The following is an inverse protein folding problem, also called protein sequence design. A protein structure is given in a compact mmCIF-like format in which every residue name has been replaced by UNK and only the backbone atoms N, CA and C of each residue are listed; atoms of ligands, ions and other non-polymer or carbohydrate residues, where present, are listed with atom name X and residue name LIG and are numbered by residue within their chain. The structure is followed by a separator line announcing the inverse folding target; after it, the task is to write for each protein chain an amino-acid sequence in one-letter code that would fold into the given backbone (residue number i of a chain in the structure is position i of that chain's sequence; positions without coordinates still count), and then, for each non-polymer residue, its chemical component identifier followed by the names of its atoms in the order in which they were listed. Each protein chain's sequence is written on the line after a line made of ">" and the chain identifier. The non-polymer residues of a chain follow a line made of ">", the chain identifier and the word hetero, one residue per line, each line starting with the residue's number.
data_IF_640984116750
#
_entry.id   IF_640984116750
#
_cell.length_a   1.000
_cell.length_b   1.000
_cell.length_c   1.000
_cell.angle_alpha   90.00
_cell.angle_beta   90.00
_cell.angle_gamma   90.00
#
_symmetry.space_group_name_H-M   'P 1'
#
loop_
_entity.id
_entity.type
_entity.pdbx_description
1 polymer ?
#
# COMPACT_ATOMS: atom_id res chain seq x y z
N UNK A 1 -3.30 -11.58 3.44
CA UNK A 1 -2.09 -11.68 4.00
C UNK A 1 -1.17 -13.07 4.16
N UNK A 2 -1.84 -14.03 4.78
CA UNK A 2 -1.35 -15.40 4.52
C UNK A 2 -1.05 -16.04 3.65
N UNK A 3 -1.92 -16.26 2.06
CA UNK A 3 -1.38 -16.59 1.20
C UNK A 3 0.06 -15.67 0.35
N UNK A 4 0.23 -14.46 0.64
CA UNK A 4 0.78 -13.73 0.07
C UNK A 4 2.34 -13.98 0.32
N UNK A 5 2.27 -14.15 2.15
CA UNK A 5 3.60 -14.34 2.86
C UNK A 5 4.04 -16.30 2.35
N UNK A 6 3.00 -16.98 2.44
CA UNK A 6 3.10 -18.48 1.99
C UNK A 6 3.62 -18.08 0.90
N UNK A 7 3.37 -17.68 -0.47
CA UNK A 7 4.21 -17.51 -1.89
C UNK A 7 5.31 -16.93 -1.76
N UNK A 8 5.68 -15.90 -0.60
CA UNK A 8 7.07 -15.69 -0.59
C UNK A 8 7.88 -16.80 0.32
N UNK A 9 7.73 -17.33 0.90
CA UNK A 9 8.65 -18.22 2.12
C UNK A 9 8.57 -19.60 1.44
N UNK A 10 7.62 -20.10 0.54
CA UNK A 10 7.62 -21.31 0.13
C UNK A 10 9.16 -21.69 -1.04
N UNK A 11 9.12 -20.55 -1.24
CA UNK A 11 10.53 -20.57 -2.40
C UNK A 11 11.90 -20.92 -1.44
N UNK A 12 12.11 -20.51 -0.43
CA UNK A 12 13.31 -20.79 0.68
C UNK A 12 13.21 -21.47 1.32
N UNK A 13 12.04 -22.01 1.89
CA UNK A 13 11.85 -23.20 3.18
C UNK A 13 11.11 -23.81 2.62
N UNK A 14 10.77 -25.03 3.69
CA UNK A 14 10.27 -26.59 3.08
C UNK A 14 8.86 -25.93 3.73
N UNK A 15 8.28 -26.90 2.62
CA UNK A 15 6.48 -26.72 2.79
C UNK A 15 6.13 -26.71 4.20
N UNK A 16 6.24 -27.17 4.82
CA UNK A 16 5.96 -27.27 6.66
C UNK A 16 6.16 -26.12 7.52
N UNK A 17 7.64 -25.78 7.19
CA UNK A 17 8.23 -24.88 7.60
C UNK A 17 7.57 -23.13 7.32
N UNK A 18 7.25 -23.34 5.84
CA UNK A 18 6.79 -21.83 4.96
C UNK A 18 5.21 -21.82 5.69
N UNK A 19 4.57 -23.10 5.70
CA UNK A 19 2.89 -22.83 6.49
C UNK A 19 2.98 -22.18 7.68
N UNK A 20 3.87 -22.70 8.88
CA UNK A 20 3.91 -21.88 10.10
C UNK A 20 4.61 -20.79 9.99
N UNK A 21 5.90 -20.32 9.35
CA UNK A 21 6.26 -18.97 9.66
C UNK A 21 4.43 -17.85 8.61
N UNK A 22 4.53 -18.07 7.64
CA UNK A 22 3.36 -17.37 6.75
C UNK A 22 2.18 -17.40 7.60
N UNK A 23 1.85 -18.73 8.32
CA UNK A 23 0.42 -18.31 9.49
C UNK A 23 0.87 -17.11 11.01
N UNK A 24 2.38 -17.36 11.22
CA UNK A 24 2.41 -16.77 12.60
C UNK A 24 2.57 -15.09 11.60
N UNK A 25 3.07 -14.86 10.89
CA UNK A 25 3.19 -13.12 9.89
C UNK A 25 1.44 -12.60 9.79
N UNK A 26 0.88 -13.80 9.43
CA UNK A 26 -0.30 -13.24 9.01
C UNK A 26 -1.20 -12.87 10.67
N UNK A 27 -1.05 -13.80 11.21
CA UNK A 27 -1.54 -13.69 12.91
C UNK A 27 -0.74 -12.26 13.72
N UNK A 28 0.62 -11.95 13.33
CA UNK A 28 1.20 -10.61 13.81
C UNK A 28 0.16 -9.69 13.32
N UNK A 29 0.10 -9.67 11.83
CA UNK A 29 -0.72 -8.54 11.00
C UNK A 29 -1.67 -8.22 11.88
N UNK A 30 -2.78 -9.29 11.68
CA UNK A 30 -4.10 -8.78 12.23
C UNK A 30 -4.45 -8.83 13.81
N UNK A 31 -3.34 -9.42 14.85
CA UNK A 31 -3.30 -8.45 15.91
C UNK A 31 -2.47 -7.17 16.18
N UNK A 32 -2.11 -6.87 15.25
CA UNK A 32 -1.52 -5.44 15.19
C UNK A 32 -2.37 -4.35 15.86
N UNK A 33 -1.72 -3.17 17.09
CA UNK A 33 -2.63 -2.41 17.35
C UNK A 33 -2.99 -1.05 16.31
N UNK A 34 -2.39 -1.03 15.25
CA UNK A 34 -1.66 -0.07 14.19
C UNK A 34 -3.43 -0.88 13.46
N UNK A 35 -3.94 -1.60 13.18
CA UNK A 35 -5.28 -1.91 12.36
C UNK A 35 -6.17 -1.41 13.66
N UNK A 36 -5.96 -1.38 14.52
CA UNK A 36 -7.58 -1.00 15.27
C UNK A 36 -8.48 -0.21 15.05
N UNK A 37 -7.61 1.01 14.56
CA UNK A 37 -8.29 2.39 13.89
C UNK A 37 -8.66 2.06 12.52
N UNK A 38 -8.26 1.24 11.66
CA UNK A 38 -8.78 0.84 10.56
C UNK A 38 -10.10 0.11 10.34
N UNK A 39 -10.17 -0.77 11.36
CA UNK A 39 -11.50 -2.06 11.23
C UNK A 39 -12.51 -1.55 11.98
N UNK A 40 -11.89 -0.54 13.74
CA UNK A 40 -13.09 -0.24 14.11
C UNK A 40 -14.01 0.86 13.78
N UNK A 41 -13.04 1.75 12.89
CA UNK A 41 -13.99 2.83 12.57
C UNK A 41 -14.91 2.89 11.26
N UNK A 42 -15.86 3.01 11.19
CA UNK A 42 -16.56 2.82 10.20
C UNK A 42 -16.00 3.59 9.20
N UNK A 43 -15.83 5.26 8.83
CA UNK A 43 -15.93 5.79 7.70
C UNK A 43 -13.83 5.28 7.13
N UNK A 44 -13.50 4.45 7.96
CA UNK A 44 -12.21 3.53 7.27
C UNK A 44 -12.34 2.55 6.73
N UNK A 45 -13.86 2.10 6.79
CA UNK A 45 -14.09 1.14 5.71
C UNK A 45 -13.37 0.62 4.01
N UNK A 46 -13.48 2.06 3.56
CA UNK A 46 -13.06 2.12 2.16
C UNK A 46 -11.08 1.65 2.26
N UNK A 47 -10.61 2.13 3.33
CA UNK A 47 -9.06 1.20 3.71
C UNK A 47 -9.16 -0.17 3.71
N UNK A 48 -10.13 -0.46 4.16
CA UNK A 48 -10.50 -2.59 4.46
C UNK A 48 -10.53 -3.00 3.18
N UNK A 49 -11.56 -2.12 2.48
CA UNK A 49 -12.17 -2.50 0.63
C UNK A 49 -10.61 -2.78 0.01
N UNK A 50 -10.01 -1.29 -0.11
CA UNK A 50 -8.96 -1.40 -0.70
C UNK A 50 -7.64 -2.55 -0.36
N UNK A 51 -7.17 -2.18 1.01
CA UNK A 51 -6.37 -3.54 1.20
C UNK A 51 -6.71 -4.69 0.98
N UNK A 52 -8.64 -5.14 0.86
CA UNK A 52 -8.44 -6.63 0.39
C UNK A 52 -8.54 -6.71 -1.20
N UNK A 53 -8.95 -5.45 -2.40
CA UNK A 53 -8.51 -5.85 -3.09
C UNK A 53 -7.19 -5.40 -3.57
N UNK A 54 -6.26 -4.97 -3.35
CA UNK A 54 -4.57 -4.79 -3.13
C UNK A 54 -4.06 -6.07 -3.21
N UNK A 55 -4.32 -6.32 -1.81
CA UNK A 55 -3.69 -7.87 -1.87
C UNK A 55 -3.98 -8.68 -2.91
N UNK A 56 -5.46 -9.28 -2.87
CA UNK A 56 -5.94 -9.78 -4.39
C UNK A 56 -5.65 -9.65 -5.62
N UNK A 57 -5.10 -8.34 -5.63
CA UNK A 57 -4.17 -8.11 -6.89
C UNK A 57 -2.96 -8.54 -7.19
N UNK A 58 -2.05 -8.60 -6.07
CA UNK A 58 -0.96 -9.28 -5.65
C UNK A 58 -0.87 -10.76 -5.97
N UNK A 59 -1.68 -11.25 -5.38
CA UNK A 59 -2.00 -12.55 -5.18
C UNK A 59 -2.09 -12.91 -6.68
N UNK A 60 -3.09 -12.48 -7.43
CA UNK A 60 -3.43 -12.84 -8.99
C UNK A 60 -2.51 -12.85 -9.62
N UNK A 61 -1.22 -11.51 -9.71
CA UNK A 61 -0.65 -11.47 -10.11
C UNK A 61 1.20 -12.47 -9.64
N UNK A 62 1.27 -12.97 -8.65
CA UNK A 62 1.86 -14.18 -8.45
C UNK A 62 1.50 -15.46 -9.02
N UNK A 63 0.15 -15.54 -9.41
CA UNK A 63 -0.36 -16.85 -10.27
C UNK A 63 -0.23 -16.29 -11.50
N UNK A 64 -0.32 -15.15 -11.97
CA UNK A 64 -0.26 -14.99 -14.01
C UNK A 64 1.41 -15.44 -13.69
N UNK A 65 2.54 -14.85 -12.90
CA UNK A 65 3.49 -14.96 -13.24
C UNK A 65 4.12 -16.54 -13.34
N UNK A 66 3.35 -17.64 -12.40
CA UNK A 66 3.77 -19.32 -12.16
C UNK A 66 3.22 -20.01 -13.00
N UNK A 67 1.90 -19.67 -13.88
CA UNK A 67 0.76 -20.35 -14.60
C UNK A 67 1.02 -19.54 -15.94
N UNK A 68 0.91 -18.28 -16.27
CA UNK A 68 1.48 -17.87 -17.47
C UNK A 68 0.00 -17.67 -18.34
N UNK A 69 -1.05 -17.78 -17.15
CA UNK A 69 -2.34 -17.66 -17.93
C UNK A 69 -2.85 -16.45 -17.75
N UNK A 70 -3.61 -15.36 -18.87
CA UNK A 70 -3.80 -14.16 -19.49
C UNK A 70 -4.79 -13.70 -18.20
N UNK A 71 -5.48 -14.54 -17.88
CA UNK A 71 -6.98 -15.07 -16.68
C UNK A 71 -6.31 -14.00 -15.68
N UNK A 72 -5.62 -14.42 -14.96
CA UNK A 72 -4.68 -14.37 -13.86
C UNK A 72 -4.58 -12.43 -14.34
N UNK A 73 -3.95 -12.52 -15.32
CA UNK A 73 -3.01 -10.88 -15.24
C UNK A 73 -4.61 -9.94 -15.41
N UNK A 74 -5.47 -10.37 -15.62
CA UNK A 74 -6.73 -9.62 -16.35
C UNK A 74 -7.25 -9.64 -14.74
N UNK A 75 -7.51 -10.45 -13.86
CA UNK A 75 -8.06 -10.81 -12.68
C UNK A 75 -7.14 -9.74 -11.93
N UNK A 76 -5.70 -9.41 -12.02
CA UNK A 76 -5.23 -8.63 -11.11
C UNK A 76 -5.46 -6.85 -11.73
N UNK A 77 -5.67 -6.64 -13.18
CA UNK A 77 -5.53 -5.73 -13.15
C UNK A 77 -6.63 -4.94 -12.67
N UNK A 78 -8.42 -5.58 -12.68
CA UNK A 78 -9.40 -5.72 -12.56
C UNK A 78 -8.97 -4.99 -10.87
N UNK A 79 -9.22 -6.10 -10.29
CA UNK A 79 -8.90 -6.05 -8.82
C UNK A 79 -7.86 -4.51 -8.13
N UNK A 80 -6.84 -4.59 -9.34
CA UNK A 80 -5.93 -3.35 -8.88
C UNK A 80 -6.95 -2.24 -9.40
N UNK A 81 -7.41 -1.96 -10.38
CA UNK A 81 -8.67 -0.98 -10.93
C UNK A 81 -9.27 -0.11 -9.35
N UNK A 82 -10.11 -1.56 -8.56
CA UNK A 82 -11.08 -1.68 -8.13
C UNK A 82 -10.45 -1.07 -6.35
N UNK A 83 -8.82 -1.62 -6.34
CA UNK A 83 -8.19 -0.85 -4.65
C UNK A 83 -7.93 0.58 -5.23
N UNK A 84 -7.43 1.11 -6.21
CA UNK A 84 -7.16 2.26 -7.26
C UNK A 84 -8.75 3.36 -6.68
N UNK A 85 -9.67 2.78 -7.06
CA UNK A 85 -11.17 3.09 -6.89
C UNK A 85 -11.69 3.85 -5.44
N UNK A 86 -11.62 2.71 -4.47
CA UNK A 86 -11.74 2.31 -3.13
C UNK A 86 -10.84 3.60 -1.77
N UNK A 87 -9.26 3.61 -2.31
CA UNK A 87 -8.34 4.42 -2.01
C UNK A 87 -7.49 4.77 -3.00
N UNK A 88 -7.14 5.94 -3.39
CA UNK A 88 -6.13 6.90 -4.55
C UNK A 88 -4.53 6.33 -4.22
N UNK A 89 -4.10 5.83 -2.92
CA UNK A 89 -2.71 5.52 -3.08
C UNK A 89 -2.61 4.02 -2.64
N UNK A 90 -3.41 3.42 -3.55
CA UNK A 90 -3.58 1.97 -3.59
C UNK A 90 -2.48 2.47 -4.96
N UNK A 91 -2.49 3.05 -5.94
CA UNK A 91 -1.24 3.30 -6.77
C UNK A 91 -0.12 3.21 -6.75
N UNK A 92 0.60 2.79 -5.82
CA UNK A 92 1.61 2.01 -4.91
C UNK A 92 2.02 0.57 -5.40
N UNK A 93 0.47 0.14 -6.48
CA UNK A 93 0.99 -1.36 -6.42
C UNK A 93 1.74 -1.50 -7.57
N UNK A 94 1.71 -0.13 -8.79
CA UNK A 94 2.92 -0.31 -9.79
C UNK A 94 4.65 -0.57 -9.43
N UNK A 95 4.98 0.09 -8.23
CA UNK A 95 6.60 -0.03 -7.84
C UNK A 95 6.35 -1.46 -7.16
N UNK A 96 5.53 -1.75 -6.32
CA UNK A 96 5.19 -3.21 -5.79
C UNK A 96 5.17 -4.22 -6.59
N UNK A 97 4.62 -4.44 -7.63
CA UNK A 97 4.84 -5.47 -8.53
C UNK A 97 5.91 -5.18 -9.32
N UNK A 98 7.18 -4.60 -9.78
CA UNK A 98 8.15 -3.96 -9.90
C UNK A 98 9.07 -4.89 -9.15
N UNK A 99 8.98 -4.55 -7.34
CA UNK A 99 9.40 -5.28 -6.89
C UNK A 99 9.59 -6.23 -6.20
N UNK A 100 8.61 -7.18 -6.71
CA UNK A 100 8.10 -8.47 -6.76
C UNK A 100 8.40 -9.33 -8.21
N UNK A 101 8.87 -8.21 -9.02
CA UNK A 101 9.42 -8.88 -10.50
C UNK A 101 10.58 -9.37 -9.76
N UNK A 102 11.37 -8.48 -9.27
CA UNK A 102 12.70 -8.25 -8.96
C UNK A 102 13.55 -9.36 -7.52
N UNK A 103 12.27 -9.53 -6.89
CA UNK A 103 12.77 -10.24 -5.28
C UNK A 103 12.32 -11.79 -5.79
N UNK A 104 10.91 -11.80 -5.75
CA UNK A 104 10.42 -13.06 -6.16
C UNK A 104 10.86 -13.78 -7.62
N UNK A 105 10.76 -13.10 -8.70
CA UNK A 105 11.11 -13.93 -9.90
C UNK A 105 12.43 -13.62 -10.45
N UNK A 106 12.99 -12.91 -9.38
CA UNK A 106 14.71 -12.70 -10.39
C UNK A 106 14.35 -12.12 -12.20
N UNK A 107 13.44 -11.54 -12.33
CA UNK A 107 13.04 -11.25 -13.85
C UNK A 107 14.35 -10.06 -13.98
N UNK A 108 14.95 -10.22 -15.31
CA UNK A 108 15.65 -9.15 -15.97
C UNK A 108 14.79 -8.17 -15.87
N UNK A 109 15.23 -7.05 -15.29
CA UNK A 109 14.49 -5.32 -15.31
C UNK A 109 14.89 -4.70 -16.55
N UNK A 110 15.95 -5.15 -17.09
CA UNK A 110 16.27 -4.62 -18.55
C UNK A 110 15.28 -5.34 -19.83
N UNK A 111 14.51 -6.12 -19.90
CA UNK A 111 13.35 -6.65 -19.98
C UNK A 111 12.24 -5.94 -20.74
N UNK A 112 12.18 -5.17 -21.67
CA UNK A 112 11.12 -4.44 -22.25
C UNK A 112 9.42 -4.78 -21.72
N UNK A 113 9.23 -6.13 -21.46
CA UNK A 113 7.84 -7.21 -21.72
C UNK A 113 8.09 -7.10 -19.68
N UNK A 114 8.79 -6.71 -19.18
CA UNK A 114 8.70 -6.32 -17.69
C UNK A 114 7.80 -4.81 -17.75
N UNK A 115 8.31 -4.16 -18.63
CA UNK A 115 7.31 -2.82 -18.59
C UNK A 115 5.86 -3.08 -19.06
N UNK A 116 5.61 -3.30 -20.28
CA UNK A 116 4.81 -3.46 -21.09
C UNK A 116 4.21 -4.31 -20.00
N UNK A 117 3.95 -5.36 -19.51
CA UNK A 117 2.79 -5.58 -18.56
C UNK A 117 2.82 -4.74 -17.53
N UNK A 118 3.12 -3.81 -17.50
CA UNK A 118 3.00 -3.06 -15.89
C UNK A 118 2.02 -1.58 -16.72
N UNK A 119 2.45 -1.00 -18.30
CA UNK A 119 1.08 -0.43 -18.86
C UNK A 119 0.06 -0.65 -18.15
N UNK A 120 -0.64 -1.77 -18.40
CA UNK A 120 -1.79 -2.20 -17.64
C UNK A 120 -2.59 -1.51 -16.54
N UNK A 121 -1.07 -1.04 -15.71
CA UNK A 121 -1.79 -1.08 -14.19
C UNK A 121 -1.36 0.27 -13.90
N UNK A 122 -0.48 1.34 -15.29
CA UNK A 122 0.20 2.69 -15.16
C UNK A 122 -0.73 3.64 -15.29
N UNK A 123 -1.95 2.92 -16.58
CA UNK A 123 -2.69 3.93 -17.45
C UNK A 123 -4.04 4.02 -16.12
N UNK A 124 -4.69 2.84 -15.77
CA UNK A 124 -5.78 3.72 -14.17
C UNK A 124 -4.93 4.19 -13.39
N UNK A 125 -3.52 4.35 -13.04
CA UNK A 125 -3.18 5.13 -12.17
C UNK A 125 -3.03 6.08 -11.74
N UNK A 126 -2.55 6.54 -13.08
CA UNK A 126 -2.36 8.17 -14.24
C UNK A 126 -3.92 8.73 -13.97
N UNK A 127 -4.94 7.94 -14.68
CA UNK A 127 -6.49 8.53 -14.76
C UNK A 127 -7.00 9.07 -13.46
N UNK A 128 -6.90 8.07 -12.17
CA UNK A 128 -7.06 8.19 -10.83
C UNK A 128 -6.84 9.58 -10.37
N UNK A 129 -4.95 9.90 -10.48
CA UNK A 129 -4.23 10.67 -9.92
C UNK A 129 -4.70 12.16 -10.92
N UNK A 130 -5.22 12.33 -11.78
CA UNK A 130 -5.72 13.10 -12.75
C UNK A 130 -7.12 13.72 -11.92
N UNK A 131 -7.80 12.28 -11.81
CA UNK A 131 -9.23 13.30 -11.27
C UNK A 131 -8.56 13.31 -9.47
N UNK A 132 -8.06 12.75 -9.19
CA UNK A 132 -7.40 13.17 -7.53
C UNK A 132 -7.11 14.74 -8.01
N UNK A 133 -6.20 15.22 -8.32
CA UNK A 133 -5.82 16.42 -8.77
C UNK A 133 -6.79 17.24 -8.87
N UNK A 134 -7.87 17.38 -9.64
CA UNK A 134 -8.89 17.81 -9.94
C UNK A 134 -9.58 17.96 -9.05
N UNK A 135 -10.29 16.94 -8.47
CA UNK A 135 -10.99 17.04 -6.75
C UNK A 135 -10.31 17.62 -5.87
N UNK A 136 -8.78 17.44 -5.75
CA UNK A 136 -8.44 18.59 -4.34
C UNK A 136 -8.64 20.01 -4.96
N UNK A 137 -8.28 20.39 -6.28
CA UNK A 137 -8.30 22.11 -6.58
C UNK A 137 -9.59 22.15 -6.59
N UNK A 138 -10.65 21.65 -6.66
CA UNK A 138 -12.41 22.43 -6.20
C UNK A 138 -12.44 22.45 -4.74
N UNK A 139 -11.67 21.53 -3.63
CA UNK A 139 -12.43 21.91 -2.27
C UNK A 139 -11.51 22.77 -1.63
N UNK A 140 -10.71 23.71 -2.08
CA UNK A 140 -10.40 24.98 -1.89
C UNK A 140 -9.05 24.86 -0.71
N UNK A 141 -8.98 23.64 -0.44
CA UNK A 141 -7.63 23.84 0.60
C UNK A 141 -6.45 24.67 0.32
N UNK A 142 -6.54 25.61 0.98
CA UNK A 142 -5.45 26.55 0.31
C UNK A 142 -4.36 25.80 1.22
N UNK A 143 -3.25 25.26 0.28
CA UNK A 143 -1.92 25.11 0.54
C UNK A 143 -1.24 25.54 0.97
N UNK A 144 -1.05 25.76 2.77
CA UNK A 144 -0.48 26.78 3.53
C UNK A 144 0.94 26.45 2.99
N UNK A 145 0.99 27.67 2.81
CA UNK A 145 2.72 28.01 1.89
C UNK A 145 3.86 27.37 2.44
N UNK A 146 4.13 26.09 2.56
CA UNK A 146 5.10 25.35 3.06
C UNK A 146 6.10 25.02 1.31
N UNK A 147 7.33 25.52 2.03
CA UNK A 147 8.59 25.35 1.19
C UNK A 147 8.88 23.58 1.08
N UNK A 148 9.02 23.69 -0.15
CA UNK A 148 9.66 22.36 -0.88
C UNK A 148 10.56 21.50 0.11
N UNK A 149 11.43 22.00 0.77
CA UNK A 149 12.21 21.48 1.97
C UNK A 149 11.60 21.47 3.13
N UNK A 150 10.65 21.69 3.37
CA UNK A 150 9.65 21.83 4.83
C UNK A 150 8.64 20.52 4.61
N UNK A 151 8.03 20.24 3.04
CA UNK A 151 7.23 19.43 2.73
C UNK A 151 8.26 17.72 2.91
N UNK A 152 9.53 18.00 2.67
CA UNK A 152 10.58 16.79 2.49
C UNK A 152 10.58 16.55 3.72
N UNK A 153 10.91 17.21 4.76
CA UNK A 153 11.43 17.54 5.94
C UNK A 153 9.92 16.55 6.89
N UNK A 154 9.11 16.78 6.93
CA UNK A 154 8.09 16.17 7.05
C UNK A 154 7.72 15.04 6.28
N UNK A 155 7.78 14.31 5.16
CA UNK A 155 7.92 13.54 4.29
C UNK A 155 8.80 12.46 5.25
N UNK A 156 9.87 12.92 5.73
CA UNK A 156 10.84 11.93 6.35
C UNK A 156 10.80 11.67 7.55
N UNK A 157 9.89 13.00 8.23
CA UNK A 157 9.75 12.11 9.99
C UNK A 157 8.59 11.58 10.14
N UNK A 158 7.33 12.12 8.78
CA UNK A 158 6.34 10.85 8.98
C UNK A 158 6.53 9.34 9.01
N UNK A 159 7.96 9.22 7.75
CA UNK A 159 7.70 8.05 7.57
C UNK A 159 8.83 7.16 8.62
N UNK A 160 9.70 7.97 9.00
CA UNK A 160 10.49 7.21 10.72
C UNK A 160 9.46 7.39 11.53
N UNK A 161 8.85 8.08 11.67
CA UNK A 161 7.34 7.94 12.62
C UNK A 161 6.89 6.78 12.94
N UNK A 162 6.31 6.38 11.18
CA UNK A 162 5.40 5.38 11.00
C UNK A 162 6.06 4.04 11.10
N UNK A 163 7.51 3.92 10.68
CA UNK A 163 8.05 2.78 10.80
C UNK A 163 8.62 2.30 12.12
N UNK A 164 8.61 3.41 13.09
CA UNK A 164 8.94 3.41 14.91
C UNK A 164 7.63 2.70 15.44
N UNK A 165 6.26 3.21 15.48
CA UNK A 165 4.90 2.86 15.50
C UNK A 165 4.72 1.50 14.88
N UNK A 166 5.03 1.19 13.82
CA UNK A 166 4.55 -0.25 13.49
C UNK A 166 6.03 -0.91 13.91
N UNK A 167 6.63 -0.92 14.38
CA UNK A 167 7.88 -1.78 14.92
C UNK A 167 7.86 -1.56 16.77
N UNK A 168 7.46 -0.91 17.52
CA UNK A 168 7.14 -0.94 18.57
C UNK A 168 5.54 0.21 19.14
N UNK A 169 4.61 -0.49 19.24
CA UNK A 169 3.46 0.18 19.17
C UNK A 169 3.26 0.70 20.89
N UNK A 170 4.15 1.67 21.20
CA UNK A 170 4.10 2.34 22.15
C UNK A 170 2.93 3.94 22.33
N UNK A 171 2.62 3.93 23.17
CA UNK A 171 1.52 5.66 23.04
C UNK A 171 0.76 5.71 21.83
N UNK A 172 0.01 5.05 21.31
CA UNK A 172 -1.22 5.11 20.23
C UNK A 172 -1.91 6.09 20.63
N UNK A 173 -1.90 7.28 19.84
CA UNK A 173 -2.71 8.76 19.84
C UNK A 173 -3.34 8.54 18.64
N UNK A 174 -5.12 9.14 18.66
CA UNK A 174 -6.34 8.85 18.03
C UNK A 174 -6.16 9.72 17.46
N UNK A 175 -5.17 10.96 17.66
CA UNK A 175 -4.70 12.03 16.98
C UNK A 175 -3.47 12.26 17.21
N UNK A 176 -2.30 12.71 16.05
CA UNK A 176 -1.15 13.04 16.16
C UNK A 176 -1.64 14.69 15.97
N UNK A 177 -1.11 15.45 16.56
CA UNK A 177 -1.08 16.78 16.33
C UNK A 177 -0.17 17.39 15.64
N UNK A 178 -0.36 18.16 14.30
CA UNK A 178 0.57 18.59 13.56
C UNK A 178 1.48 19.75 14.03
N UNK A 179 2.96 19.23 13.80
CA UNK A 179 4.08 19.97 14.12
C UNK A 179 3.77 21.26 14.49
N UNK A 180 2.82 22.07 13.60
CA UNK A 180 2.55 23.22 13.75
C UNK A 180 1.66 24.11 14.72
N UNK A 181 0.90 23.07 15.20
CA UNK A 181 0.01 22.98 16.36
C UNK A 181 -0.02 23.03 18.26
N UNK A 182 1.74 24.13 17.87
CA UNK A 182 2.19 24.32 19.17
C UNK A 182 1.93 25.80 19.35
N UNK A 183 1.25 26.26 18.76
CA UNK A 183 0.77 27.69 18.83
C UNK A 183 -0.96 27.45 19.87
N UNK A 184 -0.46 27.86 21.05
CA UNK A 184 -1.51 28.51 22.32
C UNK A 184 -2.21 29.11 21.42
N UNK A 185 -3.40 28.80 21.79
CA UNK A 185 -4.81 29.56 20.91
C UNK A 185 -4.90 30.55 21.42
N UNK A 186 -4.96 31.83 20.98
CA UNK A 186 -5.29 33.29 21.69
C UNK A 186 -6.70 33.22 22.45
N UNK A 187 -7.46 31.87 22.52
CA UNK A 187 -8.70 31.83 23.74
C UNK A 187 -8.39 30.94 25.33
N UNK A 188 -7.11 31.00 25.92
CA UNK A 188 -6.92 30.39 26.90
C UNK A 188 -6.66 31.93 27.33
#
# INVERSE_FOLDING_TARGET
>A
MYLLAYSFIRNHFDSKKALGISFFTALLFAIHPVQVETVCWISASKIVLSTFFYLSALICYIQYMRNSKWQYLLASVVSSILAMGCKEQSVIIVPCLLLFDWMLFKRNMRSLKVYIEKVYYLIPAIAIFIVTLVANKNTGEEIIGYTIVDRFIFLCYSVFKYLLISAIPFKLSYLYPCLLYTSPSPRD
#
